data_IF_107716522806
#
_entry.id   IF_107716522806
#
_cell.length_a   1.000
_cell.length_b   1.000
_cell.length_c   1.000
_cell.angle_alpha   90.00
_cell.angle_beta   90.00
_cell.angle_gamma   90.00
#
_symmetry.space_group_name_H-M   'P 1'
#
loop_
_entity.id
_entity.type
_entity.pdbx_description
1 polymer ?
#
# COMPACT_ATOMS: atom_id res chain seq x y z
N UNK A 1 -13.41 39.56 25.97
CA UNK A 1 -13.35 38.62 26.39
C UNK A 1 -13.07 37.56 25.13
N UNK A 2 -12.12 37.45 24.66
CA UNK A 2 -12.12 36.86 23.12
C UNK A 2 -11.68 35.85 23.60
N UNK A 3 -11.80 34.54 23.97
CA UNK A 3 -11.20 33.54 24.13
C UNK A 3 -9.73 33.43 23.73
N UNK A 4 -8.84 33.57 24.35
CA UNK A 4 -7.72 32.50 23.66
C UNK A 4 -7.47 30.83 23.37
N UNK A 5 -7.60 30.95 21.65
CA UNK A 5 -8.22 29.62 20.97
C UNK A 5 -6.70 29.36 21.10
N UNK A 6 -6.22 28.12 22.42
CA UNK A 6 -5.43 27.40 22.45
C UNK A 6 -4.19 27.43 20.81
N UNK A 7 -2.95 27.81 21.23
CA UNK A 7 -1.82 27.74 19.68
C UNK A 7 -1.06 27.04 21.45
N UNK A 8 -0.92 25.73 21.26
CA UNK A 8 0.70 25.30 20.64
C UNK A 8 0.71 24.16 19.81
N UNK A 9 1.36 24.22 18.75
CA UNK A 9 2.53 23.31 18.22
C UNK A 9 3.42 24.14 17.35
N UNK A 10 4.51 25.00 17.77
CA UNK A 10 5.50 25.38 17.12
C UNK A 10 6.52 24.18 17.91
N UNK A 11 7.48 23.91 17.48
CA UNK A 11 8.56 22.91 17.10
C UNK A 11 8.90 22.39 16.05
N UNK A 12 7.95 22.47 14.76
CA UNK A 12 8.92 21.75 13.62
C UNK A 12 8.51 22.65 12.71
N UNK A 13 9.36 23.92 12.10
CA UNK A 13 9.47 24.44 10.70
C UNK A 13 8.73 24.34 9.91
N UNK A 14 7.84 25.24 9.55
CA UNK A 14 6.94 25.39 8.08
C UNK A 14 8.06 25.01 6.80
N UNK A 15 7.11 24.06 5.74
CA UNK A 15 8.10 24.13 4.50
C UNK A 15 6.39 25.01 3.38
N UNK A 16 7.00 25.93 2.60
CA UNK A 16 6.45 26.18 2.37
C UNK A 16 4.64 27.00 2.94
N UNK A 17 5.06 27.47 4.03
CA UNK A 17 3.97 27.81 5.05
C UNK A 17 2.76 26.85 5.25
N UNK A 18 3.23 25.60 5.30
CA UNK A 18 2.22 24.44 5.89
C UNK A 18 3.14 23.57 6.73
N UNK A 19 2.41 22.82 7.75
CA UNK A 19 3.10 21.93 8.28
C UNK A 19 3.94 21.09 7.37
N UNK A 20 5.19 20.87 8.57
CA UNK A 20 6.46 19.66 8.04
C UNK A 20 5.43 18.52 7.70
N UNK A 21 4.42 17.83 8.65
CA UNK A 21 4.07 16.67 8.32
C UNK A 21 3.35 16.59 6.73
N UNK A 22 2.72 17.83 6.74
CA UNK A 22 1.82 17.38 5.57
C UNK A 22 2.71 17.36 3.94
N UNK A 23 4.11 17.61 4.14
CA UNK A 23 4.74 17.03 3.02
C UNK A 23 5.16 15.45 2.92
N UNK A 24 5.31 14.63 4.18
CA UNK A 24 5.40 13.87 4.61
C UNK A 24 4.53 12.62 4.24
N UNK A 25 3.08 13.24 4.77
CA UNK A 25 1.74 12.96 4.48
C UNK A 25 1.75 12.54 2.42
N UNK A 26 2.04 13.72 2.03
CA UNK A 26 1.76 13.86 0.83
C UNK A 26 2.31 12.88 0.15
N UNK A 27 3.76 13.12 0.32
CA UNK A 27 4.87 12.08 -0.72
C UNK A 27 4.57 10.54 0.03
N UNK A 28 4.19 10.24 1.19
CA UNK A 28 3.68 8.72 1.14
C UNK A 28 2.70 8.08 0.31
N UNK A 29 1.32 9.20 0.42
CA UNK A 29 0.46 9.33 -0.54
C UNK A 29 0.22 8.95 -1.51
N UNK A 30 1.02 9.52 -2.10
CA UNK A 30 1.84 9.46 -3.61
C UNK A 30 1.86 8.82 -3.88
N UNK A 31 3.82 8.63 -3.34
CA UNK A 31 4.05 7.13 -3.59
C UNK A 31 3.55 5.71 -3.67
N UNK A 32 2.42 5.88 -2.35
CA UNK A 32 1.32 4.62 -2.66
C UNK A 32 0.70 4.63 -3.79
N UNK A 33 0.07 5.91 -4.16
CA UNK A 33 -1.01 5.55 -5.45
C UNK A 33 -0.42 5.53 -6.40
N UNK A 34 1.26 6.16 -6.66
CA UNK A 34 1.87 5.72 -8.06
C UNK A 34 2.40 4.27 -8.13
N UNK A 35 2.54 3.86 -6.99
CA UNK A 35 2.92 2.13 -6.99
C UNK A 35 1.66 1.43 -7.01
N UNK A 36 0.50 1.55 -6.82
CA UNK A 36 -0.71 0.95 -6.90
C UNK A 36 -0.97 1.16 -8.21
N UNK A 37 -1.33 2.13 -8.42
CA UNK A 37 -1.94 2.46 -10.32
C UNK A 37 -1.36 1.38 -11.21
N UNK A 38 0.61 2.00 -10.93
CA UNK A 38 1.33 1.64 -12.16
C UNK A 38 1.38 0.02 -11.59
N UNK A 39 1.59 -0.29 -10.69
CA UNK A 39 1.46 -2.23 -10.70
C UNK A 39 0.59 -2.71 -11.32
N UNK A 40 -0.98 -2.15 -10.84
CA UNK A 40 -2.29 -2.69 -11.21
C UNK A 40 -2.15 -2.13 -12.69
N UNK A 41 -1.45 -1.46 -13.50
CA UNK A 41 -1.67 -0.83 -14.96
C UNK A 41 -0.92 -2.38 -15.44
N UNK A 42 0.05 -2.74 -14.76
CA UNK A 42 1.12 -4.05 -15.64
C UNK A 42 0.87 -5.53 -15.11
N UNK A 43 0.25 -5.51 -14.19
CA UNK A 43 -0.23 -6.91 -13.36
C UNK A 43 -0.81 -7.87 -14.13
N UNK A 44 -1.86 -7.02 -15.23
CA UNK A 44 -2.94 -8.19 -16.13
C UNK A 44 -1.88 -8.79 -16.86
N UNK A 45 -0.84 -7.85 -17.48
CA UNK A 45 0.20 -8.39 -18.70
C UNK A 45 1.40 -9.30 -18.27
N UNK A 46 1.66 -9.05 -16.98
CA UNK A 46 2.29 -10.32 -16.21
C UNK A 46 1.66 -11.35 -16.17
N UNK A 47 0.54 -11.42 -15.66
CA UNK A 47 -0.13 -12.98 -15.29
C UNK A 47 -0.31 -13.74 -16.42
N UNK A 48 -0.72 -12.71 -17.89
CA UNK A 48 -0.88 -13.51 -18.92
C UNK A 48 0.11 -14.00 -20.06
N UNK A 49 1.52 -13.05 -19.87
CA UNK A 49 2.31 -13.18 -20.69
C UNK A 49 3.71 -13.60 -20.15
N UNK A 50 3.65 -13.48 -18.79
CA UNK A 50 4.83 -13.74 -18.07
C UNK A 50 4.79 -15.69 -17.18
N UNK A 51 3.45 -15.51 -16.63
CA UNK A 51 2.93 -16.52 -16.03
C UNK A 51 2.26 -17.34 -16.49
N UNK A 52 1.50 -17.23 -17.75
CA UNK A 52 0.69 -18.01 -18.78
C UNK A 52 -0.10 -18.40 -18.38
N UNK A 53 -1.18 -17.34 -17.39
CA UNK A 53 -2.30 -17.69 -16.50
C UNK A 53 -3.33 -17.29 -18.25
N UNK A 54 -4.36 -18.16 -18.00
CA UNK A 54 -5.74 -17.68 -19.22
C UNK A 54 -6.28 -16.37 -18.88
N UNK A 55 -6.83 -15.77 -19.98
CA UNK A 55 -7.64 -14.77 -19.45
C UNK A 55 -8.29 -14.51 -18.67
N UNK A 56 -9.12 -15.71 -18.37
CA UNK A 56 -10.28 -16.04 -17.38
C UNK A 56 -9.43 -15.76 -16.55
N UNK A 57 -8.87 -16.64 -16.13
CA UNK A 57 -7.83 -16.73 -14.99
C UNK A 57 -7.03 -15.91 -14.14
N UNK A 58 -6.38 -14.99 -15.17
CA UNK A 58 -6.10 -13.49 -14.56
C UNK A 58 -6.85 -12.46 -14.88
N UNK A 59 -8.24 -12.29 -15.17
CA UNK A 59 -9.04 -11.21 -14.98
C UNK A 59 -9.67 -11.81 -13.50
N UNK A 60 -9.81 -13.22 -13.18
CA UNK A 60 -10.26 -13.75 -11.85
C UNK A 60 -8.92 -13.10 -10.75
N UNK A 61 -7.78 -13.73 -11.10
CA UNK A 61 -6.67 -13.07 -10.34
C UNK A 61 -6.98 -11.47 -10.00
N UNK A 62 -6.90 -10.32 -10.85
CA UNK A 62 -6.90 -9.58 -10.72
C UNK A 62 -8.12 -8.39 -10.00
N UNK A 63 -9.01 -9.26 -10.17
CA UNK A 63 -10.69 -8.77 -9.83
C UNK A 63 -10.33 -9.15 -8.29
N UNK A 64 -10.16 -10.28 -7.73
CA UNK A 64 -9.53 -10.81 -6.52
C UNK A 64 -8.79 -9.64 -5.33
N UNK A 65 -7.31 -9.65 -6.35
CA UNK A 65 -6.64 -8.49 -5.76
C UNK A 65 -7.01 -6.69 -5.62
N UNK A 66 -8.09 -6.48 -6.60
CA UNK A 66 -8.62 -5.44 -6.31
C UNK A 66 -9.89 -5.52 -4.78
N UNK A 67 -10.42 -6.75 -5.16
CA UNK A 67 -11.79 -6.40 -4.39
C UNK A 67 -11.04 -6.24 -2.86
N UNK A 68 -9.23 -7.25 -3.10
CA UNK A 68 -9.07 -7.32 -1.23
C UNK A 68 -8.27 -6.14 -0.92
N UNK A 69 -7.61 -6.08 -2.14
CA UNK A 69 -7.26 -3.93 -1.55
C UNK A 69 -7.68 -3.12 -1.15
N UNK A 70 -9.37 -2.84 -1.33
CA UNK A 70 -10.73 -2.05 -0.86
C UNK A 70 -11.11 -2.64 0.48
N UNK A 71 -11.42 -3.98 0.97
CA UNK A 71 -11.71 -4.34 1.96
C UNK A 71 -10.55 -4.43 3.22
N UNK A 72 -9.50 -4.65 2.72
CA UNK A 72 -8.01 -4.92 3.72
C UNK A 72 -8.11 -3.55 4.74
N UNK A 73 -7.78 -2.20 4.24
CA UNK A 73 -8.30 -1.10 4.91
C UNK A 73 -9.21 -1.09 6.19
N UNK A 74 -10.58 -1.52 5.80
CA UNK A 74 -11.29 -1.24 7.02
C UNK A 74 -11.05 -2.55 8.42
N UNK A 75 -10.45 -4.02 7.89
CA UNK A 75 -9.33 -4.63 9.06
C UNK A 75 -7.81 -3.71 9.36
N UNK A 76 -7.46 -3.10 8.59
CA UNK A 76 -6.34 -2.49 8.82
C UNK A 76 -6.37 -1.06 10.00
N UNK A 77 -7.35 -0.54 9.49
CA UNK A 77 -8.00 0.78 10.55
C UNK A 77 -8.53 0.05 12.01
N UNK A 78 -8.91 -0.82 11.76
CA UNK A 78 -9.80 -1.67 13.02
C UNK A 78 -8.40 -2.32 13.75
N UNK A 79 -7.68 -2.76 13.33
CA UNK A 79 -6.68 -3.07 14.18
C UNK A 79 -5.46 -1.65 14.39
N UNK A 80 -5.60 -0.73 13.71
CA UNK A 80 -4.81 0.44 14.07
C UNK A 80 -5.57 1.08 15.51
N UNK A 81 -6.88 1.16 15.73
CA UNK A 81 -7.77 1.75 16.41
C UNK A 81 -7.27 1.18 17.86
N UNK A 82 -7.49 -0.41 17.74
CA UNK A 82 -7.84 -0.93 19.01
C UNK A 82 -6.16 -1.23 19.40
N UNK A 83 -5.11 -1.82 18.79
CA UNK A 83 -3.81 -2.54 19.40
C UNK A 83 -2.76 -1.51 18.76
N UNK A 84 -2.63 -1.22 17.72
CA UNK A 84 -1.26 -0.71 17.17
C UNK A 84 -1.05 0.70 17.23
N UNK A 85 -2.12 1.69 17.54
CA UNK A 85 -1.71 3.44 16.96
C UNK A 85 -1.90 3.38 15.58
N UNK A 86 -2.38 4.26 15.06
CA UNK A 86 -2.47 5.24 13.91
C UNK A 86 -0.86 5.08 13.48
N UNK A 87 0.12 5.65 14.18
CA UNK A 87 1.27 6.23 13.23
C UNK A 87 2.20 4.63 12.83
N UNK A 88 2.34 3.81 14.02
CA UNK A 88 2.52 2.65 13.83
C UNK A 88 2.14 1.94 12.58
N UNK A 89 0.60 1.53 12.44
CA UNK A 89 0.07 1.06 11.45
C UNK A 89 0.62 1.70 10.20
N UNK A 90 0.51 2.96 9.83
CA UNK A 90 1.25 3.33 8.62
C UNK A 90 2.40 3.50 8.20
N UNK A 91 3.69 2.73 9.20
CA UNK A 91 4.59 2.47 9.01
C UNK A 91 4.71 1.26 8.93
N UNK A 92 4.15 0.35 9.40
CA UNK A 92 4.15 -1.03 9.14
C UNK A 92 3.95 -1.35 7.52
N UNK A 93 2.77 -0.91 6.99
CA UNK A 93 1.86 -1.00 5.82
C UNK A 93 3.00 -0.55 4.96
N UNK A 94 3.78 0.79 5.61
CA UNK A 94 5.03 1.47 4.07
C UNK A 94 6.12 0.40 4.30
N UNK A 95 6.11 -0.20 5.43
CA UNK A 95 7.26 -1.40 5.26
C UNK A 95 7.18 -2.71 4.66
N UNK A 96 5.65 -3.04 4.44
CA UNK A 96 5.22 -4.25 4.05
C UNK A 96 4.87 -3.87 1.80
N UNK A 97 4.53 -2.91 1.75
CA UNK A 97 4.28 -2.33 0.56
C UNK A 97 5.55 -2.08 -0.29
N UNK A 98 7.10 -1.46 0.51
CA UNK A 98 7.90 -1.62 0.14
C UNK A 98 9.08 -3.25 -0.38
N UNK A 99 8.70 -3.99 0.66
CA UNK A 99 8.65 -5.63 0.83
C UNK A 99 8.05 -6.17 -0.40
N UNK A 100 6.60 -5.81 -0.82
CA UNK A 100 6.14 -6.64 -1.43
C UNK A 100 6.47 -6.05 -3.10
N UNK A 101 6.42 -4.87 -3.19
CA UNK A 101 7.12 -4.30 -4.62
C UNK A 101 8.64 -4.26 -4.69
N UNK A 102 9.22 -4.76 -3.98
CA UNK A 102 10.63 -5.86 -4.14
C UNK A 102 10.73 -7.45 -4.34
N UNK A 103 9.78 -7.71 -3.61
CA UNK A 103 9.48 -9.17 -4.05
C UNK A 103 9.15 -9.10 -5.74
N UNK A 104 8.23 -8.68 -5.96
CA UNK A 104 7.59 -8.36 -7.52
C UNK A 104 8.87 -8.14 -8.88
N UNK A 105 9.93 -7.99 -8.16
CA UNK A 105 10.94 -7.58 -9.12
C UNK A 105 11.40 -9.12 -8.93
N UNK A 106 11.23 -10.69 -8.18
CA UNK A 106 11.66 -11.65 -8.22
C UNK A 106 10.84 -12.32 -9.62
N UNK A 107 11.29 -12.55 -10.98
CA UNK A 107 10.38 -12.97 -11.91
C UNK A 107 10.60 -14.14 -12.27
N UNK A 108 12.25 -14.79 -11.99
CA UNK A 108 12.33 -16.33 -12.67
C UNK A 108 11.77 -15.98 -14.06
N UNK A 109 11.92 -17.56 -14.27
CA UNK A 109 11.69 -17.33 -16.13
C UNK A 109 10.52 -17.95 -16.50
N UNK A 110 9.72 -17.65 -15.54
CA UNK A 110 8.42 -17.59 -16.30
C UNK A 110 7.69 -19.33 -15.93
N UNK A 111 6.42 -18.95 -16.05
CA UNK A 111 5.33 -20.03 -16.27
C UNK A 111 4.89 -20.46 -14.96
N UNK A 112 4.12 -21.51 -14.68
CA UNK A 112 3.17 -21.79 -13.25
C UNK A 112 3.78 -22.61 -12.54
N UNK A 113 5.03 -23.18 -13.21
CA UNK A 113 5.72 -24.43 -11.94
C UNK A 113 6.85 -23.79 -11.04
N UNK A 114 7.44 -22.58 -11.12
CA UNK A 114 8.33 -21.90 -10.82
C UNK A 114 8.55 -21.35 -9.53
N UNK A 115 9.60 -21.35 -8.69
CA UNK A 115 9.31 -21.33 -7.39
C UNK A 115 9.61 -19.27 -7.29
N UNK A 116 9.02 -18.86 -8.08
CA UNK A 116 9.35 -17.43 -7.83
C UNK A 116 8.04 -17.19 -8.28
N UNK A 117 7.05 -18.14 -8.75
CA UNK A 117 5.31 -17.66 -8.98
C UNK A 117 4.79 -18.13 -7.12
N UNK A 118 5.73 -18.69 -5.93
CA UNK A 118 5.04 -18.48 -4.60
C UNK A 118 5.65 -16.86 -4.16
N UNK A 119 7.09 -16.81 -4.97
CA UNK A 119 6.94 -15.10 -4.37
C UNK A 119 6.63 -14.25 -4.76
N UNK A 120 5.43 -14.16 -5.99
CA UNK A 120 4.37 -13.21 -7.02
C UNK A 120 3.59 -13.44 -6.17
N UNK A 121 3.13 -14.32 -5.14
CA UNK A 121 1.81 -14.55 -4.71
C UNK A 121 2.30 -13.78 -2.88
N UNK A 122 3.62 -14.24 -2.43
CA UNK A 122 3.72 -13.68 -1.02
C UNK A 122 3.80 -11.76 -2.15
N UNK A 123 4.51 -11.56 -2.86
CA UNK A 123 4.30 -10.17 -2.61
C UNK A 123 3.29 -9.51 -3.22
N UNK A 124 2.19 -10.35 -3.82
CA UNK A 124 0.53 -9.19 -3.80
C UNK A 124 0.05 -9.49 -2.27
N UNK A 125 0.25 -10.53 -1.37
CA UNK A 125 -0.21 -10.69 -0.10
C UNK A 125 0.33 -9.51 0.49
N UNK A 126 2.06 -8.97 0.63
CA UNK A 126 2.09 -8.00 1.01
C UNK A 126 1.72 -6.84 0.73
N UNK A 127 1.37 -6.85 -0.50
CA UNK A 127 1.04 -5.33 -1.09
C UNK A 127 -0.30 -4.80 -1.02
N UNK A 128 -1.33 -6.18 -0.56
CA UNK A 128 -2.83 -5.80 -0.19
C UNK A 128 -2.46 -5.63 1.14
N UNK A 129 -2.25 -6.38 2.48
CA UNK A 129 -2.02 -6.00 3.50
C UNK A 129 -1.40 -4.34 4.26
N UNK A 130 -0.52 -4.39 3.48
CA UNK A 130 0.58 -2.76 3.39
C UNK A 130 -0.29 -2.04 2.88
N UNK A 131 -1.20 -1.84 2.04
CA UNK A 131 -1.95 -0.87 1.07
C UNK A 131 -3.25 -0.71 2.47
N UNK A 132 -3.91 -2.34 3.37
CA UNK A 132 -4.71 -1.89 4.07
C UNK A 132 -4.19 -0.95 5.24
N UNK A 133 -3.42 -0.98 5.73
CA UNK A 133 -2.47 -0.58 7.20
C UNK A 133 -2.16 1.08 6.51
N UNK A 134 -1.66 1.16 5.25
CA UNK A 134 -1.84 2.68 4.96
C UNK A 134 -2.82 3.55 4.55
N UNK A 135 -3.68 3.08 3.85
CA UNK A 135 -4.83 3.86 3.46
C UNK A 135 -6.00 4.38 4.55
N UNK A 136 -6.09 3.22 5.50
CA UNK A 136 -6.78 3.70 6.39
C UNK A 136 -6.68 4.30 7.81
N UNK A 137 -5.28 4.63 7.22
CA UNK A 137 -4.45 5.49 8.66
C UNK A 137 -3.93 6.29 8.56
N UNK A 138 -3.27 6.84 7.12
CA UNK A 138 -2.56 7.90 6.47
C UNK A 138 -3.04 9.34 7.29
N UNK A 139 -4.53 9.45 6.79
CA UNK A 139 -5.25 10.82 7.34
C UNK A 139 -5.33 10.86 8.56
N UNK A 140 -5.25 10.20 9.68
CA UNK A 140 -5.48 10.18 11.17
C UNK A 140 -4.20 10.37 11.37
#
# INVERSE_FOLDING_TARGET
MESSFAQPADGKGTILGHPKGLFVLFFAEMWERFSYYGMRALLILYLTKHWLFSDSDAGLIYGAYTALVYITPVLGGYLADKYLGQRKAVLYGAVLLCFGHFLMGVEGDGGQNAAALNVFWLALAFIIVGSGFLKANISV
#
